data_IF_881680633367
#
_entry.id   IF_881680633367
#
_cell.length_a   1.000
_cell.length_b   1.000
_cell.length_c   1.000
_cell.angle_alpha   90.00
_cell.angle_beta   90.00
_cell.angle_gamma   90.00
#
_symmetry.space_group_name_H-M   'P 1'
#
loop_
_entity.id
_entity.type
_entity.pdbx_description
1 polymer ?
#
# COMPACT_ATOMS: atom_id res chain seq x y z
N UNK A 1 -4.58 6.13 31.53
CA UNK A 1 -4.20 6.82 32.77
C UNK A 1 -3.27 8.23 31.64
N UNK A 2 -3.60 9.50 32.75
CA UNK A 2 -3.68 10.36 32.47
C UNK A 2 -1.90 10.83 33.01
N UNK A 3 -1.34 11.23 31.95
CA UNK A 3 0.66 11.66 31.90
C UNK A 3 0.54 13.43 32.60
N UNK A 4 1.33 13.83 33.57
CA UNK A 4 1.50 15.51 33.51
C UNK A 4 2.44 15.55 32.75
N UNK A 5 3.35 14.44 32.33
CA UNK A 5 4.42 15.39 31.21
C UNK A 5 4.29 13.98 30.00
N UNK A 6 3.70 14.44 29.17
CA UNK A 6 3.65 13.52 27.81
C UNK A 6 4.45 13.69 26.58
N UNK A 7 5.60 13.28 26.11
CA UNK A 7 6.68 13.21 25.12
C UNK A 7 5.88 12.12 24.36
N UNK A 8 5.53 12.58 22.82
CA UNK A 8 5.45 11.49 21.54
C UNK A 8 6.40 12.14 20.90
N UNK A 9 6.67 11.13 19.81
CA UNK A 9 7.30 11.30 18.88
C UNK A 9 6.37 11.37 17.24
N UNK A 10 6.66 11.88 16.35
CA UNK A 10 5.82 12.19 15.45
C UNK A 10 5.35 10.92 15.00
N UNK A 11 4.18 11.00 14.63
CA UNK A 11 3.59 9.50 13.49
C UNK A 11 4.60 9.58 12.27
N UNK A 12 4.74 8.55 11.92
CA UNK A 12 5.25 8.11 10.33
C UNK A 12 4.18 8.51 9.20
N UNK A 13 4.17 9.31 8.30
CA UNK A 13 3.22 9.62 7.27
C UNK A 13 2.84 8.22 6.35
N UNK A 14 1.97 8.20 6.29
CA UNK A 14 1.55 6.76 5.49
C UNK A 14 1.50 6.99 3.81
N UNK A 15 2.16 6.01 3.32
CA UNK A 15 2.41 6.10 1.86
C UNK A 15 1.22 6.15 1.17
N UNK A 16 1.54 6.78 -0.18
CA UNK A 16 0.40 6.95 -1.55
C UNK A 16 -0.04 6.18 -1.78
N UNK A 17 -1.45 5.89 -2.20
CA UNK A 17 -1.62 4.55 -3.10
C UNK A 17 -1.58 4.80 -4.29
N UNK A 18 -1.36 3.42 -5.33
CA UNK A 18 -1.11 3.36 -6.34
C UNK A 18 -2.27 3.32 -7.23
N UNK A 19 -1.75 3.82 -8.45
CA UNK A 19 -3.55 4.08 -9.45
C UNK A 19 -3.34 2.90 -10.01
N UNK A 20 -5.20 3.05 -10.51
CA UNK A 20 -5.71 1.43 -11.29
C UNK A 20 -5.02 1.72 -13.19
N UNK A 21 -4.55 0.69 -13.17
CA UNK A 21 -4.93 0.25 -14.63
C UNK A 21 -6.12 0.38 -15.70
N UNK A 22 -5.52 1.03 -16.80
CA UNK A 22 -6.75 1.70 -17.77
C UNK A 22 -7.05 0.33 -18.34
N UNK A 23 -8.27 0.13 -19.16
CA UNK A 23 -8.59 -0.81 -19.54
C UNK A 23 -8.30 -0.76 -20.97
N UNK A 24 -8.13 -1.71 -21.24
CA UNK A 24 -7.54 -2.07 -22.99
C UNK A 24 -9.36 -1.70 -24.21
N UNK A 25 -9.14 -1.11 -24.82
CA UNK A 25 -10.13 -0.99 -25.97
C UNK A 25 -10.61 -2.01 -26.38
N UNK A 26 -11.83 -2.36 -26.96
CA UNK A 26 -12.27 -3.18 -28.27
C UNK A 26 -12.29 -2.58 -29.07
N UNK A 27 -11.64 -4.44 -29.78
CA UNK A 27 -11.70 -4.28 -30.92
C UNK A 27 -12.68 -3.86 -32.23
N UNK A 28 -12.43 -3.47 -33.39
CA UNK A 28 -13.47 -2.89 -34.52
C UNK A 28 -14.35 -4.42 -34.83
N UNK A 29 -14.98 -4.37 -35.18
CA UNK A 29 -15.58 -5.42 -35.93
C UNK A 29 -15.21 -5.41 -37.21
N UNK A 30 -15.23 -6.70 -37.80
CA UNK A 30 -14.62 -6.31 -39.40
C UNK A 30 -16.11 -6.14 -40.40
N UNK A 31 -16.02 -5.98 -41.48
CA UNK A 31 -17.05 -6.00 -42.35
C UNK A 31 -17.39 -6.79 -43.37
N UNK A 32 -19.17 -7.27 -43.37
CA UNK A 32 -19.24 -7.94 -44.07
C UNK A 32 -18.88 -7.96 -45.87
N UNK A 33 -18.60 -8.67 -46.28
CA UNK A 33 -18.65 -9.17 -47.86
C UNK A 33 -19.84 -8.20 -48.35
N UNK A 34 -19.73 -7.38 -49.47
CA UNK A 34 -20.74 -6.69 -50.51
C UNK A 34 -20.73 -6.77 -52.01
N UNK A 35 -21.34 -6.25 -52.96
CA UNK A 35 -20.70 -6.64 -54.05
C UNK A 35 -19.95 -5.72 -54.46
N UNK A 36 -18.86 -6.41 -54.99
CA UNK A 36 -17.23 -6.12 -55.47
C UNK A 36 -16.45 -6.29 -54.12
N UNK A 37 -16.71 -6.23 -53.14
CA UNK A 37 -15.76 -6.00 -51.88
C UNK A 37 -15.84 -7.34 -51.22
N UNK A 38 -14.73 -7.65 -50.88
CA UNK A 38 -14.32 -8.84 -49.99
C UNK A 38 -14.72 -8.34 -48.44
N UNK A 39 -15.00 -9.41 -47.45
CA UNK A 39 -15.50 -9.34 -46.27
C UNK A 39 -13.98 -8.68 -45.37
N UNK A 40 -13.83 -8.17 -44.23
CA UNK A 40 -12.67 -7.68 -43.57
C UNK A 40 -12.28 -8.35 -42.02
N UNK A 41 -11.22 -8.59 -42.11
CA UNK A 41 -11.09 -9.21 -40.33
C UNK A 41 -11.59 -8.11 -38.97
N UNK A 42 -11.98 -8.83 -38.15
CA UNK A 42 -11.80 -8.22 -37.03
C UNK A 42 -10.47 -7.70 -36.35
N UNK A 43 -10.86 -6.43 -35.86
CA UNK A 43 -9.47 -5.99 -34.89
C UNK A 43 -9.25 -6.86 -33.55
N UNK A 44 -8.03 -6.29 -33.32
CA UNK A 44 -7.91 -7.11 -31.85
C UNK A 44 -8.04 -6.33 -30.85
N UNK A 45 -8.65 -6.48 -29.43
CA UNK A 45 -8.53 -6.01 -28.67
C UNK A 45 -7.65 -5.15 -27.97
N UNK A 46 -7.43 -4.32 -27.42
CA UNK A 46 -6.25 -3.49 -26.91
C UNK A 46 -6.18 -4.03 -25.50
N UNK A 47 -4.32 -4.30 -24.96
CA UNK A 47 -4.22 -4.59 -23.71
C UNK A 47 -4.50 -3.93 -22.56
N UNK A 48 -4.80 -3.89 -21.77
CA UNK A 48 -5.03 -3.42 -20.16
C UNK A 48 -3.21 -3.12 -19.63
N UNK A 49 -3.51 -1.50 -19.17
CA UNK A 49 -2.60 -1.40 -18.99
C UNK A 49 -2.40 -2.20 -17.61
N UNK A 50 -0.54 -2.08 -16.80
CA UNK A 50 -0.19 -1.71 -15.58
C UNK A 50 -1.17 -1.56 -14.49
N UNK A 51 -1.50 -1.81 -13.38
CA UNK A 51 -1.69 -1.29 -11.84
C UNK A 51 -0.17 -0.81 -11.26
N UNK A 52 -0.34 0.61 -10.66
CA UNK A 52 1.33 1.11 -9.73
C UNK A 52 0.81 0.71 -8.66
N UNK A 53 2.29 0.73 -8.01
CA UNK A 53 2.35 0.10 -6.60
C UNK A 53 2.26 1.17 -5.95
N UNK A 54 1.62 0.97 -4.80
CA UNK A 54 1.73 1.88 -4.02
C UNK A 54 2.94 2.52 -2.92
N UNK A 55 2.85 3.38 -2.10
CA UNK A 55 4.63 3.90 -1.59
C UNK A 55 4.54 3.17 -0.24
N UNK A 56 5.25 3.10 0.08
CA UNK A 56 5.98 2.24 1.91
C UNK A 56 5.72 3.95 2.59
N UNK A 57 4.63 3.13 3.83
CA UNK A 57 4.97 4.36 4.94
C UNK A 57 6.02 4.25 5.43
N UNK A 58 6.17 5.71 5.97
CA UNK A 58 7.49 6.36 6.71
C UNK A 58 7.48 5.83 7.96
N UNK A 59 8.90 5.74 8.65
CA UNK A 59 9.04 5.65 10.09
C UNK A 59 8.45 6.60 11.02
N UNK A 60 7.80 6.11 12.46
CA UNK A 60 7.76 7.50 13.42
C UNK A 60 8.94 7.64 14.13
N UNK A 61 8.76 8.83 14.82
CA UNK A 61 10.24 8.95 15.22
C UNK A 61 10.73 8.83 16.73
N UNK A 62 11.77 9.06 16.51
CA UNK A 62 12.50 8.74 18.62
C UNK A 62 12.47 9.78 19.69
N UNK A 63 12.19 9.96 20.58
CA UNK A 63 12.55 10.81 21.59
C UNK A 63 12.88 10.64 22.67
N UNK A 64 14.04 11.21 23.14
CA UNK A 64 14.06 11.00 24.61
C UNK A 64 14.02 12.45 25.58
N UNK A 65 13.98 11.82 26.72
CA UNK A 65 14.08 12.69 27.81
C UNK A 65 14.64 13.07 29.41
N UNK A 66 14.90 13.73 29.66
CA UNK A 66 16.12 14.40 30.66
C UNK A 66 15.62 15.21 31.86
N UNK A 67 15.42 14.93 33.23
CA UNK A 67 15.06 15.91 34.09
C UNK A 67 16.05 16.10 35.31
N UNK A 68 16.92 17.11 35.08
CA UNK A 68 17.89 17.34 36.13
C UNK A 68 17.38 18.58 37.01
N UNK A 69 17.25 18.16 38.04
CA UNK A 69 16.75 19.63 39.06
C UNK A 69 17.65 19.49 40.41
N UNK A 70 17.95 20.38 41.10
CA UNK A 70 17.91 20.38 42.57
C UNK A 70 17.24 19.44 43.75
N UNK A 71 16.25 20.14 43.50
CA UNK A 71 15.11 19.99 44.42
C UNK A 71 13.68 19.62 43.61
N UNK A 72 13.39 18.39 43.93
CA UNK A 72 11.69 18.10 43.03
C UNK A 72 10.69 18.15 44.31
N UNK A 73 10.05 19.44 44.23
CA UNK A 73 8.97 19.78 45.18
C UNK A 73 7.76 19.05 44.35
N UNK A 74 6.86 18.19 44.78
CA UNK A 74 5.60 18.06 44.04
C UNK A 74 4.44 17.92 45.16
N UNK A 75 3.46 17.41 45.03
CA UNK A 75 1.87 17.57 46.08
C UNK A 75 1.71 16.02 45.73
N UNK A 76 1.79 15.45 44.76
CA UNK A 76 1.25 14.13 44.00
C UNK A 76 2.40 13.50 43.05
N UNK A 77 2.27 12.27 42.85
CA UNK A 77 3.12 11.76 42.07
C UNK A 77 3.50 12.20 40.82
N UNK A 78 4.55 12.66 40.05
CA UNK A 78 4.49 12.88 38.50
C UNK A 78 4.50 12.17 37.54
N UNK A 79 3.74 11.78 36.55
CA UNK A 79 3.57 10.79 35.63
C UNK A 79 4.18 11.14 34.44
N UNK A 80 5.05 10.43 34.20
CA UNK A 80 6.33 10.64 32.58
C UNK A 80 5.58 9.61 31.91
N UNK A 81 5.39 10.30 30.59
CA UNK A 81 5.09 9.05 29.48
C UNK A 81 5.83 9.54 28.63
N UNK A 82 6.65 9.16 27.84
CA UNK A 82 7.84 8.99 26.73
C UNK A 82 7.26 7.66 25.92
N UNK A 83 7.13 7.97 25.03
CA UNK A 83 5.89 7.35 23.93
C UNK A 83 6.85 7.53 22.02
N UNK A 84 7.67 6.72 21.62
CA UNK A 84 8.15 6.96 20.33
C UNK A 84 6.83 6.52 19.40
N UNK A 85 6.83 7.47 17.97
CA UNK A 85 5.99 7.54 16.87
C UNK A 85 5.77 6.54 16.47
N UNK A 86 4.26 6.66 16.24
CA UNK A 86 3.79 5.24 15.78
C UNK A 86 4.27 4.82 13.60
N UNK A 87 4.72 3.70 13.05
CA UNK A 87 4.93 4.06 11.64
C UNK A 87 3.71 4.55 11.15
N UNK A 88 4.06 4.50 9.92
CA UNK A 88 2.89 4.79 8.40
C UNK A 88 2.91 3.50 8.04
N UNK A 89 1.02 3.31 7.61
CA UNK A 89 1.11 2.13 6.59
C UNK A 89 1.12 2.58 5.30
N UNK A 90 1.60 1.72 4.43
CA UNK A 90 1.95 1.47 3.62
C UNK A 90 0.65 1.99 2.43
N UNK A 91 0.77 2.34 1.56
CA UNK A 91 -0.36 2.57 0.21
C UNK A 91 -0.85 1.27 -0.19
N UNK A 92 -2.09 1.46 -0.54
CA UNK A 92 -2.80 0.89 -1.32
C UNK A 92 -2.10 0.48 -3.01
N UNK A 93 -1.92 -1.28 -3.23
CA UNK A 93 -1.77 -1.10 -4.65
C UNK A 93 -3.00 -0.94 -5.80
N UNK A 94 -2.29 -0.92 -6.97
CA UNK A 94 -3.54 -0.45 -8.29
C UNK A 94 -3.56 -1.93 -8.62
N UNK A 95 -5.12 -2.40 -8.77
CA UNK A 95 -5.62 -3.12 -9.77
C UNK A 95 -4.76 -3.09 -11.47
N UNK A 96 -4.68 -4.39 -11.99
CA UNK A 96 -4.42 -4.43 -13.53
C UNK A 96 -5.66 -3.75 -14.28
N UNK A 97 -5.39 -3.66 -15.19
CA UNK A 97 -6.70 -2.90 -16.19
C UNK A 97 -6.99 -4.32 -16.82
N UNK A 98 -8.43 -3.85 -17.45
CA UNK A 98 -8.65 -5.60 -18.18
C UNK A 98 -8.86 -5.56 -19.85
N UNK A 99 -7.69 -6.90 -20.26
CA UNK A 99 -7.67 -6.63 -21.81
C UNK A 99 -9.20 -6.36 -22.82
N UNK A 100 -9.26 -5.93 -23.87
CA UNK A 100 -10.08 -5.49 -24.78
C UNK A 100 -10.86 -6.56 -25.14
N UNK A 101 -11.89 -6.75 -25.87
CA UNK A 101 -12.48 -7.95 -26.34
C UNK A 101 -11.89 -8.30 -28.12
N UNK A 102 -11.81 -8.65 -28.81
CA UNK A 102 -11.47 -8.47 -29.85
C UNK A 102 -13.01 -8.53 -30.99
N UNK A 103 -12.52 -7.52 -31.95
CA UNK A 103 -13.46 -7.26 -32.94
C UNK A 103 -13.68 -8.86 -33.82
N UNK A 104 -15.18 -8.89 -34.30
CA UNK A 104 -15.62 -10.14 -35.10
C UNK A 104 -15.40 -10.11 -36.42
N UNK A 105 -14.99 -11.45 -37.13
CA UNK A 105 -14.55 -11.28 -38.33
C UNK A 105 -16.05 -11.20 -39.40
N UNK A 106 -15.20 -10.69 -40.41
CA UNK A 106 -16.83 -10.14 -41.77
C UNK A 106 -17.30 -11.16 -42.12
N UNK A 107 -18.09 -11.67 -42.37
CA UNK A 107 -18.92 -12.80 -43.23
C UNK A 107 -18.93 -12.67 -44.37
N UNK A 108 -18.64 -13.61 -45.09
CA UNK A 108 -17.92 -13.85 -47.23
C UNK A 108 -19.45 -13.83 -47.33
N UNK A 109 -19.18 -14.42 -48.83
CA UNK A 109 -20.36 -14.65 -49.31
C UNK A 109 -20.67 -15.86 -50.64
N UNK A 110 -20.95 -16.09 -51.80
CA UNK A 110 -21.08 -16.71 -52.29
C UNK A 110 -19.89 -16.83 -53.42
N UNK A 111 -19.29 -15.40 -53.33
CA UNK A 111 -17.94 -15.42 -53.94
C UNK A 111 -16.34 -15.23 -53.19
N UNK A 112 -16.88 -15.47 -51.80
CA UNK A 112 -15.97 -14.51 -50.81
C UNK A 112 -15.99 -15.49 -49.71
N UNK A 113 -14.74 -16.45 -49.08
CA UNK A 113 -14.94 -16.62 -47.65
C UNK A 113 -15.19 -15.91 -46.89
N UNK A 114 -15.90 -16.19 -45.13
CA UNK A 114 -15.40 -14.94 -44.22
C UNK A 114 -13.80 -14.75 -43.63
N UNK A 115 -13.86 -13.71 -42.85
CA UNK A 115 -13.08 -13.64 -42.13
C UNK A 115 -12.63 -14.11 -40.43
N UNK A 116 -11.54 -13.66 -40.16
CA UNK A 116 -11.56 -14.17 -38.70
C UNK A 116 -11.57 -12.94 -37.64
N UNK A 117 -12.12 -13.86 -36.64
CA UNK A 117 -11.63 -12.44 -35.89
C UNK A 117 -10.57 -12.09 -35.21
N UNK A 118 -10.56 -11.00 -34.31
CA UNK A 118 -9.91 -10.37 -33.68
C UNK A 118 -9.21 -11.36 -32.42
N UNK A 119 -8.26 -10.95 -32.12
CA UNK A 119 -7.45 -11.93 -30.76
C UNK A 119 -8.07 -10.91 -29.53
N UNK A 120 -8.37 -11.33 -28.42
CA UNK A 120 -8.40 -10.43 -27.23
C UNK A 120 -7.46 -10.14 -26.87
N UNK A 121 -7.05 -8.42 -25.84
CA UNK A 121 -6.38 -8.05 -25.66
C UNK A 121 -5.70 -8.81 -24.02
N UNK A 122 -4.45 -8.71 -23.73
CA UNK A 122 -4.34 -8.82 -22.13
C UNK A 122 -4.55 -8.41 -21.39
N UNK A 123 -5.12 -8.79 -19.99
CA UNK A 123 -5.00 -8.10 -18.61
C UNK A 123 -3.79 -7.24 -18.03
N UNK A 124 -3.72 -6.50 -17.46
CA UNK A 124 -2.31 -5.62 -17.36
C UNK A 124 -2.05 -6.21 -15.74
N UNK A 125 -0.74 -6.16 -15.28
CA UNK A 125 -0.52 -6.64 -14.27
C UNK A 125 -1.05 -5.49 -13.04
N UNK A 126 -1.06 -6.10 -11.95
CA UNK A 126 -1.87 -5.30 -10.70
C UNK A 126 -0.28 -5.01 -10.23
N UNK A 127 -0.14 -3.54 -9.40
CA UNK A 127 0.58 -3.22 -8.63
C UNK A 127 1.27 -3.80 -7.67
N UNK A 128 2.34 -3.82 -7.36
CA UNK A 128 3.22 -3.91 -5.73
C UNK A 128 2.67 -3.58 -4.58
N UNK A 129 1.88 -4.52 -3.38
CA UNK A 129 1.69 -4.48 -2.18
C UNK A 129 2.67 -3.26 -1.62
N UNK A 130 2.44 -1.74 -0.46
CA UNK A 130 3.49 -1.34 -0.01
C UNK A 130 4.20 -1.82 1.78
N UNK A 131 5.33 -1.54 1.42
CA UNK A 131 5.63 -1.91 3.60
C UNK A 131 4.56 -0.68 4.48
N UNK A 132 4.59 -1.17 5.63
CA UNK A 132 4.55 -0.21 6.73
C UNK A 132 6.10 0.40 6.93
N UNK A 133 5.32 1.32 7.51
CA UNK A 133 6.96 2.43 8.50
C UNK A 133 7.14 1.58 9.91
N UNK A 134 8.53 1.76 10.11
CA UNK A 134 8.77 1.38 11.41
C UNK A 134 8.14 2.15 12.71
N UNK A 135 7.78 1.53 13.71
CA UNK A 135 7.47 2.27 15.25
C UNK A 135 9.01 2.82 15.44
N UNK A 136 9.03 4.23 15.87
CA UNK A 136 9.88 4.79 16.90
C UNK A 136 10.27 4.67 17.65
N UNK A 137 11.34 4.66 18.23
CA UNK A 137 11.93 3.69 19.50
C UNK A 137 11.13 4.78 20.52
N UNK A 138 11.09 4.48 21.81
CA UNK A 138 11.12 5.04 22.88
C UNK A 138 12.23 5.34 23.18
N UNK A 139 12.51 6.95 23.47
CA UNK A 139 13.96 6.99 24.29
C UNK A 139 13.96 6.76 25.84
N UNK A 140 15.51 7.19 26.44
CA UNK A 140 15.24 6.85 27.56
C UNK A 140 14.73 8.04 28.51
N UNK A 141 14.21 8.07 29.83
CA UNK A 141 13.26 8.22 30.58
C UNK A 141 14.40 8.91 31.66
N UNK A 142 15.39 9.73 31.95
CA UNK A 142 16.18 10.18 33.01
C UNK A 142 16.08 11.16 33.67
N UNK A 143 15.82 10.94 34.94
CA UNK A 143 15.50 12.12 36.49
C UNK A 143 16.40 11.56 37.42
N UNK A 144 16.88 12.87 37.96
CA UNK A 144 17.45 13.01 38.47
C UNK A 144 17.29 14.15 39.72
N UNK A 145 17.20 14.25 40.87
CA UNK A 145 16.76 14.87 41.94
C UNK A 145 17.82 14.42 43.69
N UNK A 146 17.56 15.77 43.81
CA UNK A 146 18.49 15.41 45.63
C UNK A 146 17.60 15.66 46.76
N UNK A 147 16.84 16.30 46.59
CA UNK A 147 15.58 16.58 47.58
C UNK A 147 13.98 16.41 47.23
N UNK A 148 13.12 16.10 47.64
CA UNK A 148 11.47 15.87 47.78
C UNK A 148 11.26 15.69 48.91
N UNK A 149 9.56 16.39 48.86
CA UNK A 149 8.62 15.92 49.53
C UNK A 149 8.06 15.30 49.79
N UNK A 150 8.51 13.85 48.31
CA UNK A 150 7.37 12.75 48.35
C UNK A 150 8.56 11.40 48.71
N UNK A 151 8.47 10.12 49.14
CA UNK A 151 9.28 8.79 48.76
C UNK A 151 9.62 8.88 47.87
N UNK A 152 8.49 8.68 46.79
CA UNK A 152 8.43 7.84 45.17
C UNK A 152 7.90 8.96 44.41
N UNK A 153 8.23 10.34 43.83
CA UNK A 153 8.09 11.76 43.58
C UNK A 153 7.91 11.36 42.09
N UNK A 154 8.22 10.47 41.07
CA UNK A 154 7.93 10.39 39.90
C UNK A 154 7.48 8.59 39.38
N UNK A 155 6.65 8.55 38.66
CA UNK A 155 6.21 7.13 37.93
C UNK A 155 6.63 7.85 36.36
N UNK A 156 7.53 6.91 35.44
CA UNK A 156 7.53 7.14 34.46
C UNK A 156 7.49 5.80 33.79
N UNK A 157 7.25 6.13 32.12
CA UNK A 157 7.18 5.20 31.04
C UNK A 157 7.62 5.54 29.46
N UNK A 158 8.43 4.65 29.43
CA UNK A 158 8.76 4.43 27.93
C UNK A 158 8.26 3.36 27.32
N UNK A 159 8.10 3.50 26.14
CA UNK A 159 7.36 2.71 25.12
C UNK A 159 7.39 3.14 24.00
N UNK A 160 7.76 1.81 22.76
CA UNK A 160 8.39 2.29 21.42
C UNK A 160 6.75 2.19 21.04
N UNK A 161 6.75 3.16 19.80
CA UNK A 161 5.93 2.97 18.70
C UNK A 161 5.25 1.62 18.00
N UNK A 162 4.15 1.79 17.37
CA UNK A 162 3.73 0.19 16.14
C UNK A 162 4.83 0.77 15.29
N UNK A 163 4.94 -0.24 15.09
CA UNK A 163 5.12 -0.46 13.17
C UNK A 163 3.78 -0.23 12.58
N UNK A 164 3.80 0.55 11.35
CA UNK A 164 2.60 0.28 10.38
C UNK A 164 2.27 -0.72 9.51
N UNK A 165 1.04 -0.56 8.89
CA UNK A 165 0.47 -1.75 8.28
C UNK A 165 1.36 -1.93 7.12
N UNK A 166 1.71 -2.99 6.60
CA UNK A 166 1.94 -3.45 5.10
C UNK A 166 0.29 -3.93 4.15
N UNK A 167 0.82 -2.86 2.90
CA UNK A 167 -0.65 -3.43 1.86
C UNK A 167 -0.14 -4.85 0.85
N UNK A 168 -1.30 -5.45 0.62
CA UNK A 168 -1.52 -6.33 -0.17
C UNK A 168 -1.44 -5.88 -1.67
N UNK A 169 -0.62 -6.25 -2.41
CA UNK A 169 -0.60 -6.66 -4.11
C UNK A 169 -2.20 -6.27 -4.83
N UNK A 170 -2.15 -5.56 -5.95
CA UNK A 170 -3.32 -5.34 -6.53
C UNK A 170 -3.51 -6.66 -7.35
N UNK A 171 -4.41 -7.01 -7.93
CA UNK A 171 -4.92 -7.69 -8.53
C UNK A 171 -4.43 -8.03 -9.88
N UNK A 172 -4.26 -8.40 -10.60
CA UNK A 172 -4.18 -8.31 -12.20
C UNK A 172 -5.89 -8.17 -13.20
N UNK A 173 -5.86 -7.47 -14.39
CA UNK A 173 -6.98 -7.66 -14.90
C UNK A 173 -7.22 -9.08 -15.93
N UNK A 174 -8.47 -8.83 -16.22
CA UNK A 174 -9.05 -9.50 -16.71
C UNK A 174 -8.40 -10.46 -18.07
N UNK A 175 -8.54 -11.06 -19.06
CA UNK A 175 -8.35 -11.40 -20.56
C UNK A 175 -9.37 -10.93 -21.05
N UNK A 176 -9.24 -9.75 -22.40
CA UNK A 176 -10.13 -9.84 -23.21
C UNK A 176 -10.40 -11.73 -23.67
N UNK A 177 -11.74 -11.36 -24.56
CA UNK A 177 -11.87 -12.51 -25.36
C UNK A 177 -11.82 -12.46 -26.64
N UNK A 178 -11.62 -13.26 -27.07
CA UNK A 178 -11.11 -13.37 -28.76
C UNK A 178 -12.80 -13.01 -29.58
N UNK A 179 -12.74 -12.36 -30.52
CA UNK A 179 -13.97 -12.23 -31.72
C UNK A 179 -14.34 -13.44 -32.49
N UNK A 180 -15.70 -13.27 -32.69
CA UNK A 180 -16.06 -14.50 -33.55
C UNK A 180 -15.81 -14.56 -34.81
N UNK A 181 -15.22 -15.59 -35.39
CA UNK A 181 -14.79 -16.16 -36.64
C UNK A 181 -15.93 -16.27 -37.71
N UNK A 182 -15.67 -16.07 -39.04
CA UNK A 182 -16.98 -16.18 -39.77
C UNK A 182 -17.92 -17.89 -39.63
N UNK A 183 -17.01 -18.94 -38.81
CA UNK A 183 -17.34 -20.10 -39.01
C UNK A 183 -17.94 -20.43 -37.83
N UNK A 184 -18.16 -19.43 -36.83
CA UNK A 184 -18.87 -19.61 -35.50
C UNK A 184 -17.57 -20.35 -34.75
N UNK A 185 -16.63 -19.87 -35.14
CA UNK A 185 -15.61 -20.38 -33.80
C UNK A 185 -15.05 -18.79 -33.41
N UNK A 186 -13.86 -19.27 -31.78
CA UNK A 186 -13.75 -17.85 -31.85
C UNK A 186 -12.16 -17.62 -31.92
N UNK A 187 -11.73 -16.00 -32.03
CA UNK A 187 -10.57 -16.03 -31.78
C UNK A 187 -9.56 -16.37 -30.22
N UNK A 188 -8.38 -16.32 -30.44
CA UNK A 188 -8.23 -16.86 -28.90
C UNK A 188 -8.51 -15.43 -27.77
N UNK A 189 -8.61 -16.09 -26.87
CA UNK A 189 -8.59 -14.81 -25.85
C UNK A 189 -6.86 -14.42 -25.93
N UNK A 190 -6.95 -13.17 -24.77
CA UNK A 190 -6.08 -12.47 -24.23
C UNK A 190 -5.73 -13.75 -22.89
N UNK A 191 -4.52 -13.17 -22.45
CA UNK A 191 -3.90 -13.58 -21.06
C UNK A 191 -4.55 -12.46 -19.75
N UNK A 192 -4.65 -13.39 -19.24
CA UNK A 192 -5.03 -12.46 -17.41
C UNK A 192 -3.52 -12.06 -16.75
N UNK A 193 -3.93 -10.47 -16.41
CA UNK A 193 -2.77 -10.45 -16.36
C UNK A 193 -2.83 -11.02 -14.37
N UNK A 194 -0.94 -11.02 -13.94
CA UNK A 194 -0.72 -11.18 -12.80
C UNK A 194 -0.55 -10.80 -11.60
N UNK A 195 -1.04 -10.53 -10.23
CA UNK A 195 -1.43 -10.33 -9.19
C UNK A 195 -0.03 -9.52 -8.72
N UNK A 196 0.25 -8.62 -7.99
CA UNK A 196 1.60 -7.90 -7.40
C UNK A 196 1.61 -8.94 -6.20
N UNK A 197 2.92 -8.29 -5.73
CA UNK A 197 3.17 -9.30 -4.42
C UNK A 197 2.82 -8.06 -3.20
N UNK A 198 2.12 -9.02 -2.26
CA UNK A 198 2.21 -8.26 -0.84
C UNK A 198 3.77 -7.62 -0.11
N UNK A 199 2.53 -6.88 0.67
CA UNK A 199 4.22 -6.50 1.13
C UNK A 199 4.08 -6.67 2.82
N UNK A 200 4.64 -6.10 3.59
CA UNK A 200 4.84 -6.78 5.26
C UNK A 200 4.58 -5.42 6.27
N UNK A 201 4.34 -5.75 7.15
CA UNK A 201 4.45 -4.28 8.46
C UNK A 201 5.53 -4.06 8.77
N UNK A 202 5.59 -2.90 9.67
CA UNK A 202 6.87 -2.19 10.16
C UNK A 202 7.06 -2.43 11.64
N UNK A 203 8.08 -2.40 11.80
CA UNK A 203 8.44 -3.31 12.93
C UNK A 203 7.78 -2.19 14.42
N UNK A 204 7.36 -3.07 15.37
CA UNK A 204 7.69 -2.03 16.24
C UNK A 204 8.46 -1.54 17.04
N UNK A 205 9.05 -0.44 17.54
CA UNK A 205 9.90 0.70 18.29
C UNK A 205 10.06 -0.19 20.00
N UNK A 206 11.59 -0.43 19.96
CA UNK A 206 11.81 -0.27 21.33
C UNK A 206 11.42 0.42 22.17
N UNK A 207 11.14 -0.28 23.62
CA UNK A 207 10.96 0.92 24.99
C UNK A 207 12.51 0.97 25.49
N UNK A 208 11.96 2.27 26.00
CA UNK A 208 13.57 2.87 26.61
C UNK A 208 13.59 2.94 27.84
N UNK A 209 14.78 2.95 28.41
CA UNK A 209 15.19 2.99 29.76
C UNK A 209 14.70 3.97 30.39
N UNK A 210 13.86 3.32 31.80
CA UNK A 210 13.40 5.07 32.96
C UNK A 210 14.35 4.62 33.72
N UNK A 211 14.69 5.82 34.08
CA UNK A 211 16.32 5.68 35.50
C UNK A 211 15.82 7.09 35.91
N UNK A 212 15.11 6.52 37.29
CA UNK A 212 14.77 7.47 38.41
C UNK A 212 15.84 7.62 39.84
N UNK A 213 16.97 8.91 39.55
CA UNK A 213 17.43 8.77 40.52
C UNK A 213 17.82 9.50 41.69
N UNK A 214 17.66 9.10 42.80
CA UNK A 214 17.61 10.63 43.98
C UNK A 214 18.87 10.28 44.42
N UNK A 215 19.43 11.28 43.99
CA UNK A 215 21.22 11.43 44.63
C UNK A 215 20.94 12.53 46.61
N UNK A 216 20.60 10.96 47.59
CA UNK A 216 20.61 11.58 49.20
C UNK A 216 22.60 12.00 49.16
N UNK A 217 22.20 13.72 49.35
CA UNK A 217 23.45 14.46 49.94
C UNK A 217 23.84 13.33 51.34
N UNK A 218 24.55 12.36 51.24
CA UNK A 218 25.26 13.01 52.83
C UNK A 218 25.79 13.84 53.45
#
# INVERSE_FOLDING_TARGET
>A
MVADIKISGTKGVNGADGANGADGQRGADGQNASRRKPPTAGSPGGDGQPGQSGQNGHSGSSWWFALRCTRFDVQSVVRISNNGGDGGDGGIAGYGGNGGDGGNGGRGNSSSSGELGGIGGNGGNGGNGSNGGNGGDGGNVWVRYNQTSLPKPISATSNGGNGGLGQPGGAGGIAGRGGINSDGSHASDGKYGIGGISASGGQAGRAGKVSVNHLLRG
#
